data_IF_602795877573
#
_entry.id   IF_602795877573
#
_cell.length_a   1.000
_cell.length_b   1.000
_cell.length_c   1.000
_cell.angle_alpha   90.00
_cell.angle_beta   90.00
_cell.angle_gamma   90.00
#
_symmetry.space_group_name_H-M   'P 1'
#
loop_
_entity.id
_entity.type
_entity.pdbx_description
1 polymer ?
#
# COMPACT_ATOMS: atom_id res chain seq x y z
N UNK A 1 0.21 -10.88 35.18
CA UNK A 1 0.32 -9.33 35.46
C UNK A 1 0.54 -9.24 34.28
N UNK A 2 0.16 -8.31 33.03
CA UNK A 2 0.11 -8.07 31.95
C UNK A 2 0.92 -6.56 31.92
N UNK A 3 2.29 -6.75 31.41
CA UNK A 3 2.95 -5.56 31.16
C UNK A 3 2.38 -4.31 30.48
N UNK A 4 1.29 -3.31 30.65
CA UNK A 4 0.99 -2.49 30.56
C UNK A 4 2.49 -1.63 30.12
N UNK A 5 2.49 -1.75 28.81
CA UNK A 5 3.65 -0.63 28.34
C UNK A 5 3.26 0.48 28.70
N UNK A 6 3.75 2.00 29.32
CA UNK A 6 2.95 2.75 29.65
C UNK A 6 4.07 3.65 27.98
N UNK A 7 3.12 3.74 27.06
CA UNK A 7 3.34 4.02 26.08
C UNK A 7 3.61 5.86 26.48
N UNK A 8 4.57 6.61 26.30
CA UNK A 8 4.57 7.61 26.70
C UNK A 8 4.31 8.39 25.49
N UNK A 9 3.02 9.46 25.56
CA UNK A 9 2.19 10.07 24.71
C UNK A 9 3.62 11.09 23.66
N UNK A 10 4.40 11.22 24.20
CA UNK A 10 5.34 12.20 23.98
C UNK A 10 6.26 11.78 22.96
N UNK A 11 6.48 10.64 23.03
CA UNK A 11 6.98 9.86 21.58
C UNK A 11 6.45 10.28 19.93
N UNK A 12 4.91 10.08 20.34
CA UNK A 12 4.56 9.65 19.46
C UNK A 12 4.94 11.05 18.19
N UNK A 13 5.29 10.38 16.89
CA UNK A 13 5.57 11.10 15.43
C UNK A 13 4.33 12.19 15.18
N UNK A 14 3.18 12.08 15.20
CA UNK A 14 1.79 12.66 15.06
C UNK A 14 1.20 13.29 16.35
N UNK A 15 0.33 14.75 15.94
CA UNK A 15 -0.25 14.92 16.98
C UNK A 15 -1.35 14.15 16.65
N UNK A 16 -2.10 13.68 18.18
CA UNK A 16 -3.00 12.19 18.51
C UNK A 16 -4.63 13.48 17.77
N UNK A 17 -4.59 14.39 18.75
CA UNK A 17 -5.94 14.66 18.14
C UNK A 17 -6.68 14.99 16.85
N UNK A 18 -5.47 15.71 15.88
CA UNK A 18 -5.74 15.75 14.80
C UNK A 18 -6.39 14.64 14.02
N UNK A 19 -5.43 13.51 14.26
CA UNK A 19 -5.16 12.09 13.46
C UNK A 19 -6.83 10.96 14.29
N UNK A 20 -6.86 11.40 15.13
CA UNK A 20 -8.36 11.01 15.65
C UNK A 20 -9.58 11.03 14.85
N UNK A 21 -9.74 12.85 14.84
CA UNK A 21 -10.18 13.49 13.92
C UNK A 21 -10.81 12.86 12.95
N UNK A 22 -9.78 12.93 12.23
CA UNK A 22 -9.49 12.33 10.68
C UNK A 22 -10.12 10.93 10.45
N UNK A 23 -9.54 9.80 11.76
CA UNK A 23 -10.86 8.25 11.74
C UNK A 23 -11.80 8.54 11.63
N UNK A 24 -11.89 9.23 13.09
CA UNK A 24 -13.91 9.27 13.43
C UNK A 24 -14.87 9.81 12.20
N UNK A 25 -14.28 10.86 11.25
CA UNK A 25 -15.27 11.18 9.77
C UNK A 25 -15.23 10.06 9.24
N UNK A 26 -14.21 9.26 9.00
CA UNK A 26 -14.83 8.05 7.80
C UNK A 26 -15.61 6.72 9.16
N UNK A 27 -15.64 7.08 10.01
CA UNK A 27 -16.27 5.83 11.06
C UNK A 27 -17.60 5.92 11.54
N UNK A 28 -18.20 5.24 11.73
CA UNK A 28 -19.45 5.55 12.11
C UNK A 28 -19.57 6.43 13.28
N UNK A 29 -21.13 6.66 13.91
CA UNK A 29 -20.95 7.80 14.72
C UNK A 29 -20.85 7.04 16.00
N UNK A 30 -21.20 5.96 16.49
CA UNK A 30 -21.38 4.95 17.80
C UNK A 30 -19.93 4.69 17.80
N UNK A 31 -18.95 4.69 16.85
CA UNK A 31 -17.89 3.65 16.93
C UNK A 31 -16.79 4.11 18.42
N UNK A 32 -16.49 3.61 18.90
CA UNK A 32 -15.53 4.40 20.03
C UNK A 32 -13.90 3.46 19.00
N UNK A 33 -12.87 4.18 19.35
CA UNK A 33 -11.59 4.21 19.11
C UNK A 33 -10.89 3.65 20.39
N UNK A 34 -10.00 2.54 20.61
CA UNK A 34 -9.20 2.22 21.68
C UNK A 34 -8.10 2.73 21.65
N UNK A 35 -7.68 3.08 22.66
CA UNK A 35 -6.20 3.84 23.04
C UNK A 35 -4.85 3.56 22.27
N UNK A 36 -5.37 1.80 22.09
CA UNK A 36 -4.24 1.23 20.81
C UNK A 36 -3.95 1.48 19.86
N UNK A 37 -5.77 1.32 19.36
CA UNK A 37 -5.70 1.55 18.02
C UNK A 37 -5.18 2.83 17.58
N UNK A 38 -5.04 3.98 18.48
CA UNK A 38 -4.70 5.57 18.33
C UNK A 38 -3.12 5.40 17.78
N UNK A 39 -2.70 4.90 18.84
CA UNK A 39 -1.37 4.61 18.93
C UNK A 39 -0.40 3.65 18.22
N UNK A 40 -1.40 3.02 17.74
CA UNK A 40 -0.77 1.90 16.31
C UNK A 40 -0.73 2.55 15.15
N UNK A 41 -1.71 3.76 14.91
CA UNK A 41 -2.21 4.19 13.38
C UNK A 41 -0.98 5.36 13.64
N UNK A 42 -1.16 6.31 14.69
CA UNK A 42 0.23 6.78 14.92
C UNK A 42 1.53 6.66 14.06
N UNK A 43 1.94 5.42 14.97
CA UNK A 43 3.59 5.08 14.76
C UNK A 43 3.43 4.74 13.28
N UNK A 44 2.08 3.63 12.77
CA UNK A 44 2.73 3.42 11.48
C UNK A 44 2.24 4.26 10.32
N UNK A 45 1.62 5.74 10.75
CA UNK A 45 2.05 6.89 10.02
C UNK A 45 2.94 7.64 9.99
N UNK A 46 3.51 7.57 11.26
CA UNK A 46 5.26 8.32 11.10
C UNK A 46 5.84 7.15 10.28
N UNK A 47 6.15 5.63 10.53
CA UNK A 47 6.71 5.09 9.62
C UNK A 47 6.51 5.09 7.88
N UNK A 48 5.32 5.62 7.98
CA UNK A 48 4.69 5.72 6.83
C UNK A 48 5.63 7.25 5.81
N UNK A 49 5.69 8.48 6.71
CA UNK A 49 6.15 9.11 6.23
C UNK A 49 8.17 9.26 5.93
N UNK A 50 8.61 8.02 6.99
CA UNK A 50 10.17 7.90 7.52
C UNK A 50 10.26 7.17 5.79
N UNK A 51 9.37 6.65 5.13
CA UNK A 51 9.73 5.09 3.90
C UNK A 51 9.54 5.86 2.88
N UNK A 52 8.86 6.82 2.89
CA UNK A 52 8.44 8.11 1.85
C UNK A 52 9.80 8.96 1.88
N UNK A 53 10.44 9.88 2.96
CA UNK A 53 11.18 10.52 2.58
C UNK A 53 12.54 9.68 2.41
N UNK A 54 12.62 8.46 3.15
CA UNK A 54 13.74 7.40 2.42
C UNK A 54 13.97 7.48 1.23
N UNK A 55 12.39 7.31 -0.01
CA UNK A 55 12.43 7.28 -1.16
C UNK A 55 12.96 8.61 -1.92
N UNK A 56 12.23 9.61 -1.08
CA UNK A 56 12.27 10.76 -1.52
C UNK A 56 14.26 10.93 -2.23
N UNK A 57 14.78 10.41 -0.50
CA UNK A 57 16.09 10.84 -0.46
C UNK A 57 17.00 10.17 -1.66
N UNK A 58 16.60 9.19 -2.21
CA UNK A 58 17.04 8.51 -3.51
C UNK A 58 17.37 9.35 -4.65
N UNK A 59 16.68 10.27 -4.73
CA UNK A 59 16.94 11.55 -5.50
C UNK A 59 18.61 12.23 -5.36
N UNK A 60 19.05 12.29 -6.52
CA UNK A 60 20.52 12.83 -6.83
C UNK A 60 20.25 14.33 -6.48
N UNK A 61 19.31 14.99 -6.14
CA UNK A 61 19.15 16.41 -6.18
C UNK A 61 19.29 16.87 -4.74
N UNK A 62 19.98 18.31 -4.30
CA UNK A 62 19.95 19.00 -3.31
C UNK A 62 18.71 19.05 -2.71
N UNK A 63 17.71 19.45 -3.22
CA UNK A 63 16.12 19.81 -2.92
C UNK A 63 15.32 19.22 -3.62
N UNK A 64 14.25 18.11 -2.77
CA UNK A 64 13.12 17.82 -3.04
C UNK A 64 12.08 18.31 -3.49
N UNK A 65 11.47 18.11 -4.71
CA UNK A 65 10.47 18.75 -5.42
C UNK A 65 9.23 18.28 -5.30
N UNK A 66 8.10 18.87 -5.72
CA UNK A 66 6.70 17.64 -6.41
C UNK A 66 6.92 16.25 -6.60
N UNK A 67 7.68 16.56 -7.93
CA UNK A 67 7.96 15.55 -8.85
C UNK A 67 8.55 14.12 -7.75
N UNK A 68 9.39 14.43 -6.51
CA UNK A 68 10.36 13.79 -6.05
C UNK A 68 9.40 12.76 -5.56
N UNK A 69 8.45 13.96 -4.60
CA UNK A 69 7.42 13.18 -3.63
C UNK A 69 6.30 12.40 -4.83
N UNK A 70 5.77 12.97 -5.37
CA UNK A 70 5.11 12.24 -6.11
C UNK A 70 5.43 10.92 -6.81
N UNK A 71 6.65 10.93 -7.20
CA UNK A 71 7.29 9.87 -7.66
C UNK A 71 7.53 8.45 -6.59
N UNK A 72 7.54 9.20 -5.03
CA UNK A 72 7.88 8.73 -4.00
C UNK A 72 6.61 7.53 -3.33
N UNK A 73 5.08 8.42 -3.73
CA UNK A 73 4.60 7.74 -3.22
C UNK A 73 3.55 7.03 -4.39
N UNK A 74 3.61 7.24 -5.38
CA UNK A 74 2.91 6.87 -6.44
C UNK A 74 2.97 4.75 -6.36
N UNK A 75 4.20 4.08 -5.56
CA UNK A 75 3.47 2.82 -5.71
C UNK A 75 2.98 2.45 -4.22
N UNK A 76 2.35 3.45 -3.34
CA UNK A 76 1.29 3.76 -2.92
C UNK A 76 0.19 3.94 -3.15
N UNK A 77 -0.06 5.03 -4.32
CA UNK A 77 -1.30 5.23 -5.01
C UNK A 77 -1.99 4.08 -5.87
N UNK A 78 -0.88 3.48 -6.55
CA UNK A 78 -1.24 2.30 -7.71
C UNK A 78 -1.28 1.26 -7.35
N UNK A 79 -1.36 0.79 -5.57
CA UNK A 79 -1.49 -0.47 -5.18
C UNK A 79 -3.09 -1.59 -5.95
N UNK A 80 -4.44 -0.77 -5.88
CA UNK A 80 -5.09 -0.95 -6.34
C UNK A 80 -5.35 -1.23 -7.83
N UNK A 81 -4.51 -0.56 -8.74
CA UNK A 81 -4.81 -0.53 -9.89
C UNK A 81 -3.06 -1.76 -10.78
N UNK A 82 -2.06 -1.87 -9.60
CA UNK A 82 -1.18 -2.64 -9.76
C UNK A 82 -2.16 -4.48 -9.44
N UNK A 83 -2.69 -4.36 -8.78
CA UNK A 83 -3.43 -5.58 -8.43
C UNK A 83 -4.25 -6.28 -9.52
N UNK A 84 -4.96 -5.12 -10.13
CA UNK A 84 -5.71 -5.01 -11.25
C UNK A 84 -5.08 -5.63 -12.60
N UNK A 85 -4.10 -4.79 -12.47
CA UNK A 85 -3.33 -4.86 -14.02
C UNK A 85 -2.74 -6.44 -13.51
N UNK A 86 -2.04 -6.87 -12.50
CA UNK A 86 -1.50 -8.22 -12.55
C UNK A 86 -2.95 -9.04 -13.12
N UNK A 87 -3.74 -9.26 -12.49
CA UNK A 87 -4.82 -9.86 -12.53
C UNK A 87 -5.56 -9.91 -14.32
N UNK A 88 -5.69 -9.08 -14.93
CA UNK A 88 -5.70 -8.61 -16.69
C UNK A 88 -4.18 -9.59 -17.26
N UNK A 89 -3.21 -9.72 -16.66
CA UNK A 89 -1.94 -10.54 -17.56
C UNK A 89 -2.33 -11.60 -17.68
N UNK A 90 -2.48 -11.92 -15.61
CA UNK A 90 -2.57 -13.41 -16.28
C UNK A 90 -3.42 -13.86 -16.82
N UNK A 91 -4.92 -13.01 -17.00
CA UNK A 91 -5.39 -13.77 -17.79
C UNK A 91 -5.75 -13.83 -18.86
N UNK A 92 -4.95 -12.75 -19.62
CA UNK A 92 -4.23 -12.54 -21.00
C UNK A 92 -2.86 -13.82 -21.41
N UNK A 93 -2.42 -14.07 -20.46
CA UNK A 93 -1.26 -15.48 -20.58
C UNK A 93 -1.95 -16.67 -20.29
N UNK A 94 -3.00 -16.81 -19.55
CA UNK A 94 -3.98 -18.32 -20.00
C UNK A 94 -4.76 -18.46 -21.50
N UNK A 95 -5.07 -17.12 -21.86
CA UNK A 95 -5.63 -17.25 -23.01
C UNK A 95 -4.32 -17.45 -24.46
N UNK A 96 -3.54 -17.04 -24.29
CA UNK A 96 -2.15 -17.64 -24.92
C UNK A 96 -1.86 -18.66 -24.87
N UNK A 97 -1.95 -19.27 -23.75
CA UNK A 97 -1.53 -21.16 -23.27
C UNK A 97 -2.77 -21.72 -23.86
N UNK A 98 -4.07 -21.10 -23.97
CA UNK A 98 -4.94 -22.25 -24.80
C UNK A 98 -4.88 -21.84 -26.16
N UNK A 99 -4.77 -20.85 -26.63
CA UNK A 99 -4.52 -20.91 -27.79
C UNK A 99 -3.33 -21.90 -28.33
N UNK A 100 -2.06 -22.06 -27.40
CA UNK A 100 -0.82 -23.15 -28.10
C UNK A 100 -1.57 -24.58 -27.93
N UNK A 101 -2.08 -24.78 -26.98
CA UNK A 101 -2.77 -25.92 -26.62
C UNK A 101 -3.81 -26.55 -27.67
N UNK A 102 -4.32 -25.20 -28.42
CA UNK A 102 -5.12 -25.80 -29.49
C UNK A 102 -4.80 -25.68 -30.82
N UNK A 103 -3.55 -25.14 -30.84
CA UNK A 103 -2.57 -25.31 -31.84
C UNK A 103 -1.94 -26.75 -32.12
N UNK A 104 -1.02 -27.08 -31.16
CA UNK A 104 -0.46 -28.64 -30.61
C UNK A 104 -2.00 -29.49 -30.79
N UNK A 105 -2.98 -29.35 -30.79
CA UNK A 105 -3.91 -30.08 -30.77
C UNK A 105 -4.69 -30.65 -32.49
N UNK A 106 -4.47 -29.31 -33.09
CA UNK A 106 -4.79 -29.22 -34.65
C UNK A 106 -3.41 -30.16 -35.43
N UNK A 107 -2.16 -29.51 -34.95
CA UNK A 107 -0.83 -30.52 -35.42
C UNK A 107 -1.01 -31.98 -35.14
N UNK A 108 -1.70 -32.46 -33.55
CA UNK A 108 -1.77 -33.55 -33.42
C UNK A 108 -2.26 -34.41 -34.60
N UNK A 109 -3.42 -33.90 -34.95
CA UNK A 109 -4.93 -34.27 -35.45
C UNK A 109 -4.68 -34.20 -37.16
N UNK A 110 -3.56 -33.64 -37.27
CA UNK A 110 -2.94 -32.98 -39.02
C UNK A 110 -2.25 -34.27 -39.31
N UNK A 111 -1.18 -34.96 -38.38
CA UNK A 111 -0.01 -35.74 -38.24
C UNK A 111 0.38 -36.83 -38.04
N UNK A 112 -1.20 -37.26 -37.20
CA UNK A 112 -1.38 -38.52 -36.60
C UNK A 112 -2.20 -39.06 -37.77
#
# INVERSE_FOLDING_TARGET
MTEEEVINEEELPLPMAPLVRLMKKNLDKDKLIKSQVKISMNKWLGEMCERVSRAMNLNPYTSIDLAAFKEAIKTYEDLEEMQKEKERIVVSLEKIKQDCDSLIRDINRKFD
#
